data_IF_303857457726
#
_entry.id   IF_303857457726
#
_cell.length_a   1.000
_cell.length_b   1.000
_cell.length_c   1.000
_cell.angle_alpha   90.00
_cell.angle_beta   90.00
_cell.angle_gamma   90.00
#
_symmetry.space_group_name_H-M   'P 1'
#
loop_
_entity.id
_entity.type
_entity.pdbx_description
1 polymer ?
#
# COMPACT_ATOMS: atom_id res chain seq x y z
N UNK A 1 6.13 -1.26 10.43
CA UNK A 1 4.97 -1.22 10.41
C UNK A 1 3.73 -0.83 11.50
N UNK A 2 2.62 0.35 10.66
CA UNK A 2 2.10 0.64 11.77
C UNK A 2 0.67 -0.16 11.96
N UNK A 3 0.02 -0.33 12.95
CA UNK A 3 -0.94 -0.83 13.41
C UNK A 3 -2.00 -0.44 12.01
N UNK A 4 -3.05 -1.06 12.12
CA UNK A 4 -4.53 -1.49 11.21
C UNK A 4 -5.48 -0.68 12.03
N UNK A 5 -5.78 0.53 11.51
CA UNK A 5 -7.31 0.99 11.91
C UNK A 5 -8.29 1.71 10.55
N UNK A 6 -9.48 1.59 10.89
CA UNK A 6 -10.47 2.19 10.25
C UNK A 6 -10.16 3.44 9.99
N UNK A 7 -10.24 3.94 8.88
CA UNK A 7 -10.05 5.30 8.02
C UNK A 7 -11.15 5.46 7.40
N UNK A 8 -11.72 6.75 7.02
CA UNK A 8 -12.68 7.27 5.59
C UNK A 8 -11.15 7.34 4.45
N UNK A 9 -12.11 6.58 3.28
CA UNK A 9 -11.48 6.87 2.36
C UNK A 9 -12.94 7.04 1.40
N UNK A 10 -12.16 7.54 0.02
CA UNK A 10 -12.76 8.74 -0.62
C UNK A 10 -13.41 7.60 -1.79
N UNK A 11 -14.53 7.23 -2.24
CA UNK A 11 -14.93 6.52 -3.34
C UNK A 11 -14.90 7.11 -4.68
N UNK A 12 -14.81 8.24 -5.02
CA UNK A 12 -15.43 9.30 -5.87
C UNK A 12 -16.83 9.96 -5.36
N UNK A 13 -17.05 9.50 -4.86
CA UNK A 13 -18.96 10.13 -4.56
C UNK A 13 -18.96 10.49 -2.75
N UNK A 14 -19.00 9.51 -1.90
CA UNK A 14 -18.45 9.66 -0.49
C UNK A 14 -17.42 9.20 0.16
N UNK A 15 -17.37 9.01 1.35
CA UNK A 15 -16.09 8.41 2.26
C UNK A 15 -17.03 7.24 3.04
N UNK A 16 -16.17 6.10 2.88
CA UNK A 16 -16.21 4.84 3.08
C UNK A 16 -15.21 4.43 3.82
N UNK A 17 -16.20 3.49 5.58
CA UNK A 17 -14.91 3.39 6.34
C UNK A 17 -14.30 2.05 5.65
N UNK A 18 -12.87 1.71 5.71
CA UNK A 18 -11.60 1.72 5.21
C UNK A 18 -10.51 0.94 6.12
N UNK A 19 -10.09 -0.45 6.33
CA UNK A 19 -9.67 -1.04 7.08
C UNK A 19 -8.51 -0.63 6.03
N UNK A 20 -7.64 0.20 6.98
CA UNK A 20 -6.09 0.64 6.26
C UNK A 20 -4.97 0.59 7.41
N UNK A 21 -4.17 -0.02 6.23
CA UNK A 21 -2.62 -0.13 7.24
C UNK A 21 -1.55 0.71 6.90
N UNK A 22 -0.90 1.30 7.43
CA UNK A 22 0.45 2.08 7.13
C UNK A 22 1.40 1.67 7.25
N UNK A 23 2.06 1.43 5.79
CA UNK A 23 3.21 0.96 5.35
C UNK A 23 4.48 1.87 5.27
N UNK A 24 5.24 1.57 5.51
CA UNK A 24 6.64 2.43 5.48
C UNK A 24 7.82 1.60 4.73
N UNK A 25 8.22 2.07 3.71
CA UNK A 25 9.21 1.70 2.79
C UNK A 25 10.80 2.05 3.24
N UNK A 26 11.89 1.54 3.85
CA UNK A 26 13.24 1.95 3.47
C UNK A 26 13.93 1.12 2.97
N UNK A 27 15.04 2.08 2.02
CA UNK A 27 15.34 1.56 0.90
C UNK A 27 16.88 2.37 0.46
N UNK A 28 17.62 1.65 0.30
CA UNK A 28 19.08 2.00 -0.09
C UNK A 28 19.16 3.17 -1.57
N UNK A 29 18.97 4.70 -1.59
CA UNK A 29 18.50 5.03 -2.50
C UNK A 29 19.92 4.85 -3.67
N UNK A 30 20.86 4.95 -3.28
CA UNK A 30 22.27 4.34 -4.41
C UNK A 30 22.31 3.01 -5.37
N UNK A 31 20.93 2.05 -4.64
CA UNK A 31 20.69 1.42 -5.36
C UNK A 31 19.35 0.99 -6.24
N UNK A 32 18.67 2.08 -5.60
CA UNK A 32 16.80 2.21 -5.85
C UNK A 32 16.58 3.55 -6.09
N UNK A 33 16.21 3.88 -7.12
CA UNK A 33 15.48 5.27 -7.23
C UNK A 33 14.36 5.57 -6.79
N UNK A 34 14.04 6.50 -6.33
CA UNK A 34 12.22 7.07 -5.86
C UNK A 34 11.10 6.29 -6.62
N UNK A 35 11.51 6.50 -7.72
CA UNK A 35 10.23 5.47 -9.00
C UNK A 35 10.22 4.17 -8.96
N UNK A 36 11.09 3.84 -8.77
CA UNK A 36 11.06 1.87 -8.68
C UNK A 36 10.81 1.58 -7.07
N UNK A 37 11.05 2.03 -5.98
CA UNK A 37 10.49 2.43 -4.51
C UNK A 37 8.95 2.60 -4.37
N UNK A 38 8.68 3.86 -4.87
CA UNK A 38 7.03 3.88 -4.96
C UNK A 38 6.19 2.67 -5.88
N UNK A 39 7.28 2.25 -6.78
CA UNK A 39 6.21 1.36 -8.00
C UNK A 39 6.41 -0.12 -7.10
N UNK A 40 7.02 -0.27 -6.29
CA UNK A 40 7.34 -1.85 -5.69
C UNK A 40 6.42 -1.24 -4.40
N UNK A 41 5.73 -0.48 -3.72
CA UNK A 41 5.16 -0.10 -2.49
C UNK A 41 3.72 -0.20 -2.99
N UNK A 42 3.57 0.15 -4.36
CA UNK A 42 1.99 0.45 -4.94
C UNK A 42 1.93 -1.54 -5.24
N UNK A 43 2.88 -1.94 -5.85
CA UNK A 43 3.06 -3.58 -5.93
C UNK A 43 2.52 -4.25 -4.96
N UNK A 44 3.45 -4.44 -3.67
CA UNK A 44 3.06 -4.77 -2.14
C UNK A 44 1.88 -4.37 -1.49
N UNK A 45 1.18 -2.91 -1.76
CA UNK A 45 0.03 -2.89 -1.10
C UNK A 45 -1.58 -3.44 -2.30
N UNK A 46 -1.17 -4.14 -3.25
CA UNK A 46 -2.29 -4.46 -4.45
C UNK A 46 -1.90 -6.04 -3.61
N UNK A 47 -0.88 -6.82 -3.85
CA UNK A 47 -0.71 -7.91 -3.73
C UNK A 47 -1.47 -8.05 -1.61
N UNK A 48 -1.01 -7.21 -1.22
CA UNK A 48 -1.97 -6.85 0.12
C UNK A 48 -3.53 -7.37 0.38
N UNK A 49 -4.20 -6.50 -0.61
CA UNK A 49 -5.58 -5.67 -1.16
C UNK A 49 -5.95 -7.22 -1.11
N UNK A 50 -5.39 -7.42 -2.24
CA UNK A 50 -6.17 -8.73 -2.83
C UNK A 50 -4.67 -10.13 -2.92
N UNK A 51 -5.07 -11.00 -2.29
CA UNK A 51 -4.36 -12.43 -2.06
C UNK A 51 -4.45 -13.26 -3.08
N UNK A 52 -5.50 -13.01 -4.13
CA UNK A 52 -5.36 -13.95 -5.24
C UNK A 52 -4.20 -13.50 -6.23
N UNK A 53 -3.79 -12.52 -5.84
CA UNK A 53 -2.39 -11.91 -7.29
C UNK A 53 -1.54 -12.60 -6.48
N UNK A 54 -1.10 -13.18 -5.23
CA UNK A 54 -0.09 -13.82 -5.20
C UNK A 54 -0.12 -15.48 -5.50
N UNK A 55 -1.43 -15.85 -5.49
CA UNK A 55 -1.18 -17.61 -5.57
C UNK A 55 -1.27 -17.74 -6.93
N UNK A 56 -0.98 -16.97 -7.99
CA UNK A 56 -0.88 -17.54 -9.51
C UNK A 56 0.61 -17.14 -9.94
#
# INVERSE_FOLDING_TARGET
MSKASIKPVWDGKQFQPRLMMGMSLSYDHRVVDGAMGARFSVYLSEALADLRVTLL
#
